data_IF_664632879804
#
_entry.id   IF_664632879804
#
_cell.length_a   1.000
_cell.length_b   1.000
_cell.length_c   1.000
_cell.angle_alpha   90.00
_cell.angle_beta   90.00
_cell.angle_gamma   90.00
#
_symmetry.space_group_name_H-M   'P 1'
#
loop_
_entity.id
_entity.type
_entity.pdbx_description
1 polymer ?
#
# COMPACT_ATOMS: atom_id res chain seq x y z
N UNK A 1 5.71 -0.96 -2.59
CA UNK A 1 5.95 -1.21 -4.63
C UNK A 1 7.04 -0.69 -5.06
N UNK A 2 7.88 -1.07 -6.00
CA UNK A 2 8.31 0.11 -6.90
C UNK A 2 8.46 0.22 -8.08
N UNK A 3 8.26 1.75 -8.83
CA UNK A 3 8.17 1.86 -9.74
C UNK A 3 9.26 2.69 -10.46
N UNK A 4 9.84 2.12 -11.45
CA UNK A 4 11.37 2.96 -12.05
C UNK A 4 10.53 4.03 -12.97
N UNK A 5 12.18 5.41 -12.66
CA UNK A 5 11.37 6.84 -12.87
C UNK A 5 10.80 6.92 -14.51
N UNK A 6 10.97 6.26 -15.17
CA UNK A 6 10.39 6.40 -16.84
C UNK A 6 9.21 5.72 -16.78
N UNK A 7 8.93 5.06 -15.77
CA UNK A 7 7.34 4.58 -15.82
C UNK A 7 6.36 5.31 -14.79
N UNK A 8 6.95 6.66 -14.27
CA UNK A 8 5.77 6.67 -13.17
C UNK A 8 4.71 8.08 -13.83
N UNK A 9 4.00 8.66 -13.07
CA UNK A 9 3.16 9.09 -13.88
C UNK A 9 2.06 8.45 -15.26
N UNK A 10 1.91 6.95 -15.22
CA UNK A 10 1.31 6.28 -16.14
C UNK A 10 0.48 5.29 -15.84
N UNK A 11 0.23 5.38 -14.37
CA UNK A 11 -0.83 4.55 -14.17
C UNK A 11 -0.26 3.28 -13.34
N UNK A 12 1.40 2.95 -14.08
CA UNK A 12 1.70 1.65 -13.39
C UNK A 12 1.88 1.31 -11.92
N UNK A 13 1.21 2.22 -11.43
CA UNK A 13 1.75 1.84 -9.59
C UNK A 13 -0.54 1.26 -9.58
N UNK A 14 -1.13 2.23 -10.02
CA UNK A 14 -2.39 1.43 -10.34
C UNK A 14 -2.94 0.35 -10.48
N UNK A 15 -2.18 0.03 -11.94
CA UNK A 15 -2.44 -1.78 -12.34
C UNK A 15 -2.07 -2.90 -11.36
N UNK A 16 -0.75 -2.06 -10.69
CA UNK A 16 0.04 -3.16 -10.13
C UNK A 16 -1.22 -3.32 -8.68
N UNK A 17 -1.22 -2.56 -8.04
CA UNK A 17 -2.54 -2.60 -6.82
C UNK A 17 -3.49 -3.48 -7.36
N UNK A 18 -4.51 -2.99 -8.31
CA UNK A 18 -5.15 -3.61 -8.74
C UNK A 18 -5.17 -4.98 -8.92
N UNK A 19 -3.71 -5.47 -9.62
CA UNK A 19 -3.62 -6.90 -9.68
C UNK A 19 -3.45 -7.86 -8.80
N UNK A 20 -2.64 -7.07 -7.52
CA UNK A 20 -2.53 -7.84 -5.94
C UNK A 20 -3.86 -7.86 -5.56
N UNK A 21 -4.50 -6.66 -5.50
CA UNK A 21 -6.13 -7.12 -5.25
C UNK A 21 -6.89 -7.96 -5.16
N UNK A 22 -6.75 -8.52 -7.09
CA UNK A 22 -7.57 -9.29 -7.35
C UNK A 22 -7.08 -10.79 -7.26
N UNK A 23 -5.70 -10.32 -7.28
CA UNK A 23 -4.82 -12.00 -6.82
C UNK A 23 -5.36 -12.26 -5.40
N UNK A 24 -5.57 -11.51 -4.41
CA UNK A 24 -5.59 -11.89 -3.10
C UNK A 24 -6.97 -11.89 -2.43
N UNK A 25 -7.93 -11.32 -3.33
CA UNK A 25 -9.09 -11.86 -3.34
C UNK A 25 -9.55 -13.33 -4.00
N UNK A 26 -8.80 -13.76 -5.10
CA UNK A 26 -9.22 -15.04 -5.76
C UNK A 26 -8.55 -15.87 -4.83
N UNK A 27 -7.59 -15.75 -4.19
CA UNK A 27 -6.95 -16.26 -2.49
C UNK A 27 -7.79 -16.51 -1.78
N UNK A 28 -8.54 -15.54 -1.47
CA UNK A 28 -10.09 -15.69 -0.44
C UNK A 28 -8.76 -14.84 0.74
N UNK A 29 -8.28 -14.14 0.62
CA UNK A 29 -7.38 -13.51 1.52
C UNK A 29 -8.32 -12.01 2.24
N UNK A 30 -8.15 -12.17 3.60
CA UNK A 30 -9.54 -11.14 4.01
C UNK A 30 -8.91 -9.69 4.56
N UNK A 31 -7.85 -9.56 3.91
CA UNK A 31 -7.08 -7.63 3.79
C UNK A 31 -5.94 -8.09 3.28
N UNK A 32 -5.46 -7.20 2.73
CA UNK A 32 -4.34 -6.97 2.21
C UNK A 32 -3.90 -5.50 3.40
N UNK A 33 -2.08 -6.03 3.61
CA UNK A 33 -1.36 -4.99 4.51
C UNK A 33 -0.53 -4.41 3.48
N UNK A 34 0.53 -3.25 3.90
CA UNK A 34 1.77 -3.02 3.20
C UNK A 34 2.26 -1.90 4.51
N UNK A 35 3.26 -2.21 3.79
CA UNK A 35 3.95 -0.90 5.08
C UNK A 35 4.77 0.50 4.14
N UNK A 36 4.90 1.84 4.66
CA UNK A 36 5.27 2.71 4.29
C UNK A 36 6.05 3.82 4.53
N UNK A 37 7.02 3.69 3.77
CA UNK A 37 7.91 4.80 5.23
C UNK A 37 7.76 6.34 4.83
N UNK A 38 8.01 6.61 6.37
CA UNK A 38 7.74 7.90 6.36
C UNK A 38 8.25 9.06 5.40
N UNK A 39 7.13 10.30 4.95
CA UNK A 39 7.84 11.37 4.26
C UNK A 39 7.33 10.87 2.46
N UNK A 40 6.99 9.63 2.31
CA UNK A 40 6.63 8.89 0.59
C UNK A 40 5.28 8.88 0.65
N UNK A 41 4.62 10.61 0.47
CA UNK A 41 3.62 11.32 0.12
C UNK A 41 2.39 10.30 -1.47
N UNK A 42 3.72 10.15 -1.83
CA UNK A 42 3.04 9.37 -3.36
C UNK A 42 2.62 8.05 -3.12
N UNK A 43 3.59 7.37 -2.72
CA UNK A 43 2.84 5.86 -2.42
C UNK A 43 1.65 5.95 -0.97
N UNK A 44 2.14 6.58 -0.07
CA UNK A 44 0.80 6.50 0.88
C UNK A 44 -0.96 7.47 -0.23
N UNK A 45 -0.71 8.04 -0.98
CA UNK A 45 -1.56 9.05 -1.97
C UNK A 45 -2.23 7.58 -2.92
N UNK A 46 -0.87 6.71 -3.21
CA UNK A 46 -1.00 5.65 -4.21
C UNK A 46 -2.33 5.03 -3.35
N UNK A 47 -1.97 4.08 -2.20
CA UNK A 47 -2.75 3.37 -1.57
C UNK A 47 -4.22 3.85 -0.89
N UNK A 48 -4.08 4.77 -0.62
CA UNK A 48 -5.19 5.70 0.02
C UNK A 48 -6.52 5.77 -1.03
N UNK A 49 -6.32 6.33 -2.51
CA UNK A 49 -7.15 5.72 -3.72
C UNK A 49 -7.21 4.88 -4.10
N UNK A 50 -6.71 3.78 -3.58
CA UNK A 50 -7.41 1.99 -3.56
C UNK A 50 -8.09 1.64 -2.40
N UNK A 51 -8.42 2.67 -1.79
CA UNK A 51 -9.18 2.13 -0.38
C UNK A 51 -8.31 1.57 0.68
N UNK A 52 -7.07 1.67 0.51
CA UNK A 52 -6.23 1.35 2.05
C UNK A 52 -6.16 2.56 3.10
N UNK A 53 -6.48 2.17 4.42
CA UNK A 53 -6.38 2.97 5.38
C UNK A 53 -5.30 2.60 6.03
N UNK A 54 -4.75 4.12 6.73
CA UNK A 54 -3.40 4.36 7.65
C UNK A 54 -3.62 4.06 8.48
N UNK A 55 -3.16 3.11 9.22
CA UNK A 55 -2.81 3.18 10.79
C UNK A 55 -1.96 3.90 11.24
N UNK A 56 -1.36 4.61 11.28
CA UNK A 56 -0.29 5.56 11.90
C UNK A 56 1.20 4.18 11.40
N UNK A 57 2.04 4.95 12.47
CA UNK A 57 3.37 4.30 12.01
C UNK A 57 3.57 3.22 13.55
N UNK A 58 2.84 2.49 13.24
CA UNK A 58 2.56 0.88 13.77
C UNK A 58 3.58 0.07 13.17
N UNK A 59 4.30 0.28 11.83
CA UNK A 59 5.27 -0.88 11.47
C UNK A 59 6.88 -0.98 12.01
N UNK A 60 7.70 -1.29 11.20
CA UNK A 60 8.91 -1.54 11.84
C UNK A 60 9.36 -0.55 12.11
N UNK A 61 10.73 -0.45 12.89
CA UNK A 61 11.12 0.90 13.41
C UNK A 61 12.78 1.20 12.39
N UNK A 62 12.91 2.66 12.30
CA UNK A 62 13.72 3.10 11.11
C UNK A 62 14.93 3.39 12.33
N UNK A 63 16.12 3.30 11.78
CA UNK A 63 17.32 3.88 12.24
C UNK A 63 17.09 5.68 12.94
N UNK A 64 16.11 6.24 12.28
CA UNK A 64 15.90 7.70 12.89
C UNK A 64 15.27 7.48 14.08
N UNK A 65 14.66 6.42 14.78
CA UNK A 65 13.58 6.29 15.51
C UNK A 65 12.40 6.33 15.03
N UNK A 66 11.81 6.88 13.87
CA UNK A 66 10.29 6.12 13.36
C UNK A 66 10.05 5.51 13.41
N UNK A 67 8.86 5.39 12.85
CA UNK A 67 8.10 3.69 12.40
C UNK A 67 8.00 4.15 11.25
N UNK A 68 7.59 2.91 10.44
CA UNK A 68 7.05 2.98 8.85
C UNK A 68 5.45 2.40 9.41
N UNK A 69 4.27 3.37 8.23
CA UNK A 69 3.58 3.17 8.52
C UNK A 69 2.59 2.23 7.80
N UNK A 70 2.10 1.96 8.76
CA UNK A 70 1.03 0.21 8.38
C UNK A 70 -0.50 0.67 7.65
N UNK A 71 -0.46 0.16 5.95
CA UNK A 71 -1.93 0.55 5.60
C UNK A 71 -2.57 -0.87 5.65
N UNK A 72 -3.85 -0.72 5.61
CA UNK A 72 -4.51 -2.16 5.79
C UNK A 72 -5.61 -1.84 4.81
N UNK A 73 -6.60 -2.53 3.90
CA UNK A 73 -7.74 -2.92 3.56
C UNK A 73 -8.16 -3.99 3.34
N UNK A 74 -9.47 -3.98 4.00
CA UNK A 74 -10.32 -4.88 3.83
C UNK A 74 -10.83 -5.51 2.79
N UNK A 75 -10.62 -6.96 2.86
CA UNK A 75 -11.02 -7.49 1.08
C UNK A 75 -12.69 -8.20 1.52
N UNK A 76 -13.09 -8.44 2.81
CA UNK A 76 -14.26 -9.40 2.83
C UNK A 76 -15.56 -8.85 1.99
N UNK A 77 -15.93 -9.25 1.39
CA UNK A 77 -17.76 -8.89 0.98
C UNK A 77 -18.46 -8.36 1.98
N UNK A 78 -18.87 -7.04 1.78
CA UNK A 78 -20.34 -7.20 3.05
C UNK A 78 -21.38 -8.31 2.11
#
# INVERSE_FOLDING_TARGET
MWVGPGARGRGVGDALVRAVEEWARKAGAGELRLSVMPGNAHAAALYRRHGFEDMGPVGDELPDGGREHVMVKPLIRG
#
